data_IF_900887315971
#
_entry.id   IF_900887315971
#
_cell.length_a   1.000
_cell.length_b   1.000
_cell.length_c   1.000
_cell.angle_alpha   90.00
_cell.angle_beta   90.00
_cell.angle_gamma   90.00
#
_symmetry.space_group_name_H-M   'P 1'
#
loop_
_entity.id
_entity.type
_entity.pdbx_description
1 polymer ?
#
# COMPACT_ATOMS: atom_id res chain seq x y z
N UNK A 1 -12.44 -36.31 12.63
CA UNK A 1 -10.64 -35.78 12.00
C UNK A 1 -10.92 -34.38 11.63
N UNK A 2 -11.36 -33.66 12.10
CA UNK A 2 -11.21 -31.95 11.89
C UNK A 2 -10.02 -31.83 11.44
N UNK A 3 -9.99 -31.23 10.29
CA UNK A 3 -8.85 -30.37 9.59
C UNK A 3 -9.23 -29.18 9.87
N UNK A 4 -8.40 -28.40 11.03
CA UNK A 4 -8.17 -27.76 11.29
C UNK A 4 -7.86 -26.37 9.92
N UNK A 5 -8.96 -25.88 9.36
CA UNK A 5 -8.42 -24.66 7.92
C UNK A 5 -7.75 -23.84 8.54
N UNK A 6 -6.29 -23.76 8.56
CA UNK A 6 -5.33 -23.30 8.58
C UNK A 6 -5.32 -21.35 7.80
N UNK A 7 -6.54 -20.83 8.52
CA UNK A 7 -6.80 -19.23 8.36
C UNK A 7 -5.86 -19.23 7.23
N UNK A 8 -5.64 -18.88 5.98
CA UNK A 8 -4.76 -18.34 4.98
C UNK A 8 -5.07 -16.62 4.89
N UNK A 9 -4.01 -16.07 5.67
CA UNK A 9 -3.72 -14.29 6.04
C UNK A 9 -3.47 -14.16 5.09
N UNK A 10 -4.54 -12.81 4.72
CA UNK A 10 -4.87 -12.02 4.06
C UNK A 10 -3.09 -11.31 3.17
N UNK A 11 -2.56 -11.63 2.00
CA UNK A 11 -1.36 -11.25 1.42
C UNK A 11 -0.93 -9.69 0.84
N UNK A 12 -1.33 -8.58 2.14
CA UNK A 12 -1.15 -7.31 1.70
C UNK A 12 0.04 -6.59 1.64
N UNK A 13 0.04 -6.03 0.15
CA UNK A 13 1.38 -5.04 -0.49
C UNK A 13 1.87 -4.08 -0.23
N UNK A 14 2.39 -3.71 0.64
CA UNK A 14 2.98 -1.76 0.53
C UNK A 14 4.15 -2.19 -1.00
N UNK A 15 3.50 -0.61 -1.26
CA UNK A 15 4.78 -0.84 -2.49
C UNK A 15 4.48 1.09 -2.77
N UNK A 16 5.86 1.09 -3.74
CA UNK A 16 6.04 2.13 -3.80
C UNK A 16 6.85 2.43 -5.47
N UNK A 17 6.62 3.57 -6.18
CA UNK A 17 7.37 3.32 -7.24
C UNK A 17 8.52 5.03 -7.50
N UNK A 18 9.46 4.67 -8.43
CA UNK A 18 10.87 5.58 -8.76
C UNK A 18 10.57 5.71 -10.24
N UNK A 19 10.43 7.36 -10.55
CA UNK A 19 10.10 7.42 -12.33
C UNK A 19 11.11 8.18 -12.12
N UNK A 20 11.45 8.11 -13.95
CA UNK A 20 12.42 9.36 -14.48
C UNK A 20 11.55 10.50 -14.90
N UNK A 21 10.35 10.76 -14.84
CA UNK A 21 9.04 11.88 -14.97
C UNK A 21 7.72 11.63 -14.34
N UNK A 22 7.47 12.72 -14.02
CA UNK A 22 5.91 12.68 -13.84
C UNK A 22 4.50 11.82 -15.04
N UNK A 23 5.06 12.28 -15.74
CA UNK A 23 4.33 11.77 -17.27
C UNK A 23 4.97 10.51 -17.88
N UNK A 24 3.93 9.77 -17.64
CA UNK A 24 4.58 8.02 -18.10
C UNK A 24 4.83 7.97 -19.64
N UNK A 25 4.23 8.94 -20.19
CA UNK A 25 4.41 8.94 -21.80
C UNK A 25 6.18 9.77 -22.49
N UNK A 26 7.10 10.49 -20.81
CA UNK A 26 7.99 10.92 -20.98
C UNK A 26 9.00 10.49 -20.04
N UNK A 27 8.02 9.09 -19.23
CA UNK A 27 8.94 8.77 -18.08
C UNK A 27 9.46 7.21 -18.78
N UNK A 28 10.15 6.40 -17.50
CA UNK A 28 10.25 5.20 -17.38
C UNK A 28 10.22 4.94 -15.63
N UNK A 29 10.10 3.22 -15.70
CA UNK A 29 9.98 3.33 -13.75
C UNK A 29 11.56 2.64 -14.19
N UNK A 30 12.41 3.39 -12.80
CA UNK A 30 13.66 3.09 -12.70
C UNK A 30 13.77 2.09 -11.26
N UNK A 31 12.73 2.42 -10.72
CA UNK A 31 12.69 1.33 -9.25
C UNK A 31 11.25 0.92 -8.94
N UNK A 32 10.72 -0.27 -8.50
CA UNK A 32 10.04 -0.54 -7.91
C UNK A 32 9.93 -1.02 -6.56
N UNK A 33 9.76 -0.43 -5.12
CA UNK A 33 10.13 -0.76 -4.25
C UNK A 33 8.78 -1.60 -3.55
N UNK A 34 8.66 -2.70 -2.88
CA UNK A 34 7.71 -3.47 -2.25
C UNK A 34 7.91 -4.33 -0.58
N UNK A 35 7.04 -4.86 0.04
CA UNK A 35 7.08 -5.25 1.22
C UNK A 35 6.16 -5.90 1.17
N UNK A 36 5.72 -6.98 1.70
CA UNK A 36 4.72 -7.89 2.33
C UNK A 36 4.24 -6.90 3.70
N UNK A 37 3.23 -6.67 4.11
CA UNK A 37 3.31 -6.39 5.32
C UNK A 37 3.29 -7.76 6.82
N UNK A 38 4.24 -6.89 7.37
CA UNK A 38 4.30 -7.92 8.53
C UNK A 38 5.66 -9.19 8.25
N UNK A 39 6.05 -8.98 7.40
CA UNK A 39 7.39 -10.04 6.40
C UNK A 39 8.48 -9.20 5.89
N UNK A 40 9.59 -9.69 6.48
CA UNK A 40 10.80 -9.04 6.19
C UNK A 40 10.97 -7.50 6.06
N UNK A 41 12.38 -6.97 4.96
CA UNK A 41 12.73 -6.07 4.90
C UNK A 41 12.51 -5.77 3.18
N UNK A 42 12.25 -4.16 3.19
CA UNK A 42 11.47 -3.64 1.74
C UNK A 42 12.70 -3.99 0.42
N UNK A 43 12.17 -4.12 -0.47
CA UNK A 43 12.57 -5.38 -1.54
C UNK A 43 12.73 -4.37 -2.77
N UNK A 44 13.49 -3.82 -3.62
CA UNK A 44 13.54 -3.59 -4.87
C UNK A 44 14.34 -4.25 -5.60
N UNK A 45 13.18 -3.54 -7.26
CA UNK A 45 13.20 -4.08 -8.14
C UNK A 45 13.83 -2.73 -8.56
N UNK A 46 15.22 -2.19 -9.88
CA UNK A 46 15.73 -1.55 -9.97
C UNK A 46 16.05 -1.65 -11.68
N UNK A 47 15.69 -0.74 -12.89
CA UNK A 47 16.27 -1.12 -14.28
C UNK A 47 17.35 -1.35 -14.27
N UNK A 48 18.74 -0.85 -13.36
CA UNK A 48 19.87 -1.54 -13.57
C UNK A 48 20.43 -2.63 -12.94
N UNK A 49 19.49 -3.45 -12.73
CA UNK A 49 19.45 -5.04 -12.43
C UNK A 49 19.78 -5.35 -13.76
N UNK A 50 19.12 -5.50 -14.39
CA UNK A 50 18.71 -6.02 -15.99
C UNK A 50 19.43 -5.73 -16.73
N UNK A 51 20.50 -6.36 -17.39
CA UNK A 51 21.30 -6.16 -18.56
C UNK A 51 21.20 -5.32 -19.74
N UNK A 52 19.89 -5.53 -19.76
CA UNK A 52 18.90 -4.61 -20.97
C UNK A 52 19.13 -2.95 -21.12
N UNK A 53 19.08 -2.82 -19.38
CA UNK A 53 19.52 -1.12 -19.42
C UNK A 53 21.07 -0.67 -20.13
N UNK A 54 21.65 -1.57 -20.24
CA UNK A 54 23.08 -1.31 -20.14
C UNK A 54 22.77 -0.85 -21.83
N UNK A 55 22.30 -1.48 -22.59
CA UNK A 55 21.61 -1.47 -24.34
C UNK A 55 20.80 -0.34 -24.14
N UNK A 56 19.53 -0.40 -23.56
CA UNK A 56 18.63 0.46 -23.86
C UNK A 56 18.24 1.25 -22.46
N UNK A 57 18.47 2.88 -22.24
CA UNK A 57 18.14 3.30 -21.08
C UNK A 57 16.73 3.62 -20.78
N UNK A 58 16.12 3.20 -22.38
CA UNK A 58 14.75 3.54 -21.86
C UNK A 58 13.81 2.47 -21.86
N UNK A 59 14.12 0.95 -21.98
CA UNK A 59 13.54 0.29 -21.42
C UNK A 59 13.13 -0.68 -20.45
N UNK A 60 12.42 -0.14 -19.63
CA UNK A 60 11.54 -0.54 -18.23
C UNK A 60 10.30 -1.78 -18.34
N UNK A 61 10.65 -2.83 -19.49
CA UNK A 61 10.12 -3.74 -19.64
C UNK A 61 9.96 -4.70 -18.57
N UNK A 62 11.28 -4.65 -18.24
CA UNK A 62 11.24 -5.88 -17.69
C UNK A 62 10.85 -5.93 -15.92
N UNK A 63 11.41 -4.58 -15.17
CA UNK A 63 10.67 -3.88 -14.26
C UNK A 63 9.26 -4.03 -14.16
N UNK A 64 8.53 -3.46 -15.13
CA UNK A 64 6.96 -3.17 -15.30
C UNK A 64 6.76 -4.97 -15.31
N UNK A 65 7.06 -5.60 -15.86
CA UNK A 65 6.52 -7.03 -15.87
C UNK A 65 6.75 -7.34 -14.43
N UNK A 66 7.79 -7.72 -13.95
CA UNK A 66 8.63 -8.24 -12.78
C UNK A 66 7.54 -7.21 -11.90
N UNK A 67 7.05 -6.21 -11.67
CA UNK A 67 5.94 -5.21 -10.68
C UNK A 67 4.86 -5.84 -10.92
N UNK A 68 4.49 -5.76 -12.15
CA UNK A 68 2.58 -6.53 -12.44
C UNK A 68 2.99 -7.78 -11.18
N UNK A 69 3.82 -9.19 -12.13
CA UNK A 69 3.22 -10.35 -10.98
C UNK A 69 3.52 -10.22 -9.67
N UNK A 70 4.42 -9.19 -9.34
CA UNK A 70 4.12 -8.97 -7.83
C UNK A 70 2.97 -8.67 -7.33
N UNK A 71 2.49 -7.78 -7.95
CA UNK A 71 1.00 -6.73 -7.57
C UNK A 71 -0.11 -7.89 -8.12
N UNK A 72 -0.16 -8.70 -9.13
CA UNK A 72 -0.95 -9.37 -9.18
C UNK A 72 -1.10 -10.57 -8.37
N UNK A 73 -0.59 -10.70 -7.38
CA UNK A 73 -0.40 -11.46 -6.39
C UNK A 73 -0.45 -11.48 -4.71
N UNK A 74 -1.33 -10.05 -4.64
CA UNK A 74 -1.61 -9.89 -3.44
C UNK A 74 -3.15 -9.57 -3.44
N UNK A 75 -3.73 -9.71 -2.09
CA UNK A 75 -5.25 -9.77 -1.97
C UNK A 75 -5.43 -8.04 -1.52
N UNK A 76 -4.44 -7.29 -1.37
CA UNK A 76 -4.57 -5.70 -1.12
C UNK A 76 -3.54 -5.29 -1.55
N UNK A 77 -3.77 -3.94 -1.51
CA UNK A 77 -2.36 -2.66 -1.88
C UNK A 77 -2.38 -1.96 -1.04
N UNK A 78 -1.53 -1.24 -0.24
CA UNK A 78 -1.36 -0.26 0.34
C UNK A 78 -0.13 0.71 -0.15
N UNK A 79 -0.35 2.01 -0.47
CA UNK A 79 0.61 3.30 -0.92
C UNK A 79 -0.13 4.51 -0.38
N UNK A 80 0.96 5.62 -0.44
CA UNK A 80 0.94 6.46 -0.88
C UNK A 80 1.05 7.85 -1.90
N UNK A 81 -0.57 8.23 -1.63
CA UNK A 81 -0.59 8.94 -2.85
C UNK A 81 -0.56 8.27 -4.17
N UNK A 82 -0.41 7.19 -4.22
CA UNK A 82 -0.60 5.69 -5.18
C UNK A 82 -1.72 6.20 -6.33
N UNK A 83 -2.87 6.09 -5.53
CA UNK A 83 -3.91 6.34 -6.52
C UNK A 83 -3.99 7.20 -7.29
N UNK A 84 -3.53 8.19 -7.33
CA UNK A 84 -3.26 9.17 -8.31
C UNK A 84 -1.63 9.47 -9.27
N UNK A 85 -1.05 8.62 -8.08
CA UNK A 85 0.35 8.11 -9.36
C UNK A 85 0.87 7.12 -9.67
N UNK A 86 1.64 6.37 -8.67
CA UNK A 86 1.95 4.84 -9.10
C UNK A 86 0.48 3.92 -9.46
N UNK A 87 -0.56 3.88 -9.25
CA UNK A 87 -1.37 3.31 -9.66
C UNK A 87 -1.36 3.10 -11.97
N UNK A 88 -1.82 4.97 -12.12
CA UNK A 88 -2.07 5.24 -13.07
C UNK A 88 -0.80 5.37 -13.91
N UNK A 89 0.12 5.83 -13.37
CA UNK A 89 1.60 5.47 -13.86
C UNK A 89 1.93 3.90 -14.03
N UNK A 90 1.68 3.40 -13.83
CA UNK A 90 2.14 1.58 -13.91
C UNK A 90 1.42 0.97 -14.93
N UNK A 91 0.05 1.43 -15.44
CA UNK A 91 -0.90 1.12 -16.33
C UNK A 91 -0.34 1.62 -16.98
N UNK A 92 -0.10 2.72 -17.49
CA UNK A 92 0.23 3.35 -18.67
C UNK A 92 1.80 2.55 -18.95
N UNK A 93 2.83 2.34 -18.20
CA UNK A 93 4.10 1.73 -18.72
C UNK A 93 3.51 0.36 -19.36
N UNK A 94 2.52 -0.64 -18.28
CA UNK A 94 1.96 -1.91 -18.90
C UNK A 94 1.36 -2.10 -19.91
N UNK A 95 0.40 -1.20 -20.61
CA UNK A 95 -0.32 -0.86 -21.96
C UNK A 95 0.77 -0.42 -22.77
N UNK A 96 1.84 0.33 -22.40
CA UNK A 96 3.00 0.50 -23.79
C UNK A 96 3.99 -0.47 -23.77
N UNK A 97 3.81 -1.53 -22.97
CA UNK A 97 4.82 -2.37 -23.60
C UNK A 97 4.19 -4.30 -23.58
N UNK A 98 2.48 -3.56 -23.93
CA UNK A 98 1.37 -5.02 -24.20
C UNK A 98 1.31 -5.84 -23.27
N UNK A 99 1.57 -5.49 -22.24
CA UNK A 99 1.73 -6.38 -20.74
C UNK A 99 -0.11 -7.04 -20.29
N UNK A 100 -0.46 -5.79 -20.29
CA UNK A 100 -1.92 -6.00 -19.98
C UNK A 100 -2.22 -4.20 -18.89
N UNK A 101 -2.74 -4.46 -18.21
CA UNK A 101 -3.42 -3.86 -17.00
C UNK A 101 -3.64 -4.25 -15.60
N UNK A 102 -3.29 -3.55 -14.41
CA UNK A 102 -3.29 -3.84 -13.08
C UNK A 102 -4.81 -4.22 -12.74
N UNK A 103 -4.53 -5.50 -12.01
CA UNK A 103 -5.69 -6.30 -11.08
C UNK A 103 -6.76 -5.08 -10.52
N UNK A 104 -7.90 -5.47 -10.96
CA UNK A 104 -8.97 -4.98 -9.74
C UNK A 104 -8.92 -5.14 -8.23
N UNK A 105 -7.49 -5.02 -7.50
CA UNK A 105 -7.18 -5.53 -6.16
C UNK A 105 -8.09 -4.78 -5.15
N UNK A 106 -8.30 -4.23 -3.86
CA UNK A 106 -8.67 -3.90 -2.93
C UNK A 106 -7.44 -2.85 -2.64
N UNK A 107 -7.81 -1.54 -2.74
CA UNK A 107 -6.13 -0.65 -2.88
C UNK A 107 -6.84 0.76 -1.46
N UNK A 108 -5.68 0.69 -0.35
CA UNK A 108 -5.71 1.22 0.66
C UNK A 108 -4.33 2.85 0.69
N UNK A 109 -5.19 3.97 -0.29
CA UNK A 109 -3.85 5.07 -0.35
C UNK A 109 -3.83 5.67 0.61
N UNK A 110 -2.84 5.77 1.97
CA UNK A 110 -2.33 6.33 3.00
C UNK A 110 -2.89 7.59 3.16
N UNK A 111 -2.44 8.46 2.23
CA UNK A 111 -2.89 9.83 1.76
C UNK A 111 -4.11 10.37 1.92
N UNK A 112 -5.25 9.79 1.83
CA UNK A 112 -6.38 10.05 2.04
C UNK A 112 -6.95 10.13 3.30
N UNK A 113 -5.72 8.77 4.21
CA UNK A 113 -6.20 8.82 5.48
C UNK A 113 -5.25 10.05 6.42
N UNK A 114 -4.19 10.26 6.04
CA UNK A 114 -3.60 11.56 6.46
C UNK A 114 -4.16 12.73 6.21
N UNK A 115 -5.05 13.02 5.56
CA UNK A 115 -5.76 13.98 4.90
C UNK A 115 -6.59 14.44 6.23
N UNK A 116 -7.27 13.11 6.82
CA UNK A 116 -7.70 13.64 8.10
C UNK A 116 -7.67 14.16 9.12
N UNK A 117 -6.27 13.78 8.89
CA UNK A 117 -4.93 14.80 10.60
C UNK A 117 -5.14 16.39 9.65
N UNK A 118 -5.26 16.97 10.67
CA UNK A 118 -4.78 18.80 10.18
C UNK A 118 -3.58 19.19 10.41
N UNK A 119 -2.73 18.71 9.15
CA UNK A 119 -1.57 18.91 8.94
C UNK A 119 -0.86 19.96 7.83
N UNK A 120 0.20 20.62 8.13
CA UNK A 120 1.12 21.66 6.91
C UNK A 120 1.01 21.14 5.92
N UNK A 121 1.66 19.73 5.99
CA UNK A 121 1.52 19.04 4.98
C UNK A 121 1.54 17.43 5.16
N UNK A 122 0.95 16.69 3.49
CA UNK A 122 0.85 15.87 3.46
C UNK A 122 1.80 14.77 2.52
N UNK A 123 2.61 15.32 2.82
CA UNK A 123 3.98 14.11 2.30
C UNK A 123 4.13 13.56 3.12
N UNK A 124 4.66 12.14 2.35
CA UNK A 124 4.92 10.91 3.57
C UNK A 124 5.98 11.13 4.23
N UNK A 125 7.14 12.09 4.53
CA UNK A 125 7.99 11.94 5.22
C UNK A 125 7.33 12.80 6.16
N UNK A 126 6.36 13.91 5.91
CA UNK A 126 6.11 14.76 7.07
C UNK A 126 5.05 14.78 7.59
N UNK A 127 4.24 13.67 7.25
CA UNK A 127 3.20 12.71 8.01
C UNK A 127 3.73 11.70 9.24
N UNK A 128 5.52 11.45 8.48
CA UNK A 128 6.07 10.39 9.83
C UNK A 128 6.74 11.14 10.96
N UNK A 129 7.75 12.12 10.69
CA UNK A 129 8.14 13.92 11.19
C UNK A 129 6.61 13.61 12.07
N UNK A 130 5.59 14.04 12.03
CA UNK A 130 4.38 14.13 12.84
C UNK A 130 4.14 13.02 13.68
N UNK A 131 4.25 11.84 13.05
CA UNK A 131 3.92 10.27 13.83
C UNK A 131 4.83 10.15 14.62
N UNK A 132 6.15 10.33 14.67
CA UNK A 132 7.06 10.56 15.77
C UNK A 132 7.81 9.20 14.91
N UNK A 133 8.11 8.58 14.00
CA UNK A 133 8.43 7.59 13.03
C UNK A 133 10.08 7.57 12.64
N UNK A 134 10.80 6.57 12.41
CA UNK A 134 11.97 6.73 11.62
C UNK A 134 12.09 7.55 10.49
N UNK A 135 12.48 8.53 10.37
CA UNK A 135 12.31 8.90 8.90
C UNK A 135 13.29 9.76 8.75
N UNK A 136 14.66 9.46 8.07
CA UNK A 136 15.62 9.72 7.46
C UNK A 136 15.35 10.79 6.00
N UNK A 137 15.58 11.91 6.19
CA UNK A 137 15.33 12.94 5.03
C UNK A 137 16.43 12.68 4.07
N UNK A 138 16.20 11.99 2.93
CA UNK A 138 16.83 11.63 1.75
C UNK A 138 16.31 12.34 0.54
N UNK A 139 16.78 13.58 0.31
CA UNK A 139 16.48 14.61 -0.93
C UNK A 139 16.63 13.97 -1.85
N UNK A 140 15.89 13.66 -2.75
CA UNK A 140 15.91 13.38 -4.05
C UNK A 140 15.88 15.10 -5.28
N UNK A 141 16.47 15.04 -5.74
CA UNK A 141 16.88 15.98 -6.31
C UNK A 141 16.90 15.92 -7.83
N UNK A 142 16.60 16.76 -9.22
CA UNK A 142 16.93 16.95 -10.18
C UNK A 142 18.03 16.16 -10.71
N UNK A 143 19.20 16.80 -10.60
CA UNK A 143 20.07 15.99 -10.64
C UNK A 143 21.25 14.29 -10.32
N UNK A 144 20.09 13.56 -9.45
CA UNK A 144 20.01 12.39 -9.17
C UNK A 144 19.43 11.97 -10.35
N UNK A 145 18.20 12.57 -10.93
CA UNK A 145 17.44 11.31 -11.70
C UNK A 145 18.25 11.55 -13.06
N UNK A 146 18.57 12.79 -13.55
CA UNK A 146 19.33 12.29 -14.76
C UNK A 146 20.55 11.58 -14.60
N UNK A 147 21.35 11.56 -13.83
CA UNK A 147 22.94 10.81 -13.68
C UNK A 147 22.38 9.57 -13.20
N UNK A 148 21.30 9.30 -12.22
CA UNK A 148 20.59 7.92 -12.96
C UNK A 148 20.11 7.02 -14.20
N UNK A 149 19.57 7.68 -15.16
CA UNK A 149 19.11 7.53 -16.25
C UNK A 149 20.23 7.39 -17.11
N UNK A 150 21.34 8.43 -16.71
CA UNK A 150 22.37 8.13 -17.43
C UNK A 150 23.06 7.12 -17.33
N UNK A 151 23.16 6.06 -16.40
CA UNK A 151 23.66 5.06 -15.93
C UNK A 151 24.21 4.84 -14.69
N UNK A 152 25.06 5.76 -14.44
CA UNK A 152 26.01 6.40 -13.02
C UNK A 152 24.88 5.30 -11.70
N UNK A 153 25.83 4.11 -11.01
CA UNK A 153 25.97 3.18 -10.40
C UNK A 153 25.63 4.32 -8.67
N UNK A 154 26.21 4.94 -8.64
CA UNK A 154 26.15 5.70 -7.29
C UNK A 154 24.20 6.47 -7.18
N UNK A 155 24.17 7.01 -8.19
CA UNK A 155 23.18 7.60 -8.13
C UNK A 155 21.57 6.62 -8.29
N UNK A 156 22.02 5.48 -8.79
CA UNK A 156 20.93 4.63 -9.15
C UNK A 156 20.81 3.84 -7.72
N UNK A 157 21.79 3.44 -7.08
CA UNK A 157 21.93 2.90 -5.55
C UNK A 157 20.99 3.90 -4.71
N UNK A 158 21.37 5.33 -4.89
CA UNK A 158 20.31 6.42 -4.06
C UNK A 158 19.62 6.19 -4.10
N UNK A 159 18.75 5.97 -5.56
CA UNK A 159 16.92 6.15 -6.11
C UNK A 159 16.77 4.46 -5.49
N UNK A 160 17.52 3.65 -5.33
CA UNK A 160 16.74 2.15 -4.68
C UNK A 160 16.88 2.32 -3.24
N UNK A 161 17.69 2.72 -2.47
CA UNK A 161 17.85 2.92 -1.18
C UNK A 161 16.67 3.91 -1.02
N UNK A 162 16.24 5.31 -1.76
CA UNK A 162 15.29 6.14 -0.93
C UNK A 162 13.55 5.49 -1.61
N UNK A 163 13.64 4.66 -2.43
CA UNK A 163 12.59 3.73 -2.74
C UNK A 163 12.03 2.39 -1.31
N UNK A 164 13.46 1.67 -1.43
CA UNK A 164 13.32 1.09 0.31
C UNK A 164 12.79 1.99 1.32
N UNK A 165 13.34 3.33 1.59
CA UNK A 165 13.24 3.28 2.94
C UNK A 165 11.53 4.06 3.01
N UNK A 166 11.22 4.67 2.18
CA UNK A 166 9.65 5.05 1.55
C UNK A 166 8.92 3.64 1.76
N UNK A 167 9.40 2.55 1.27
CA UNK A 167 8.08 1.32 1.58
C UNK A 167 8.23 1.50 3.28
N UNK A 168 9.36 0.77 3.91
CA UNK A 168 9.53 1.05 5.69
C UNK A 168 8.65 2.16 5.92
N UNK A 169 8.94 3.08 5.54
CA UNK A 169 8.47 4.16 6.06
C UNK A 169 6.67 3.77 5.93
N UNK A 170 6.08 3.51 4.69
CA UNK A 170 4.59 3.19 4.29
C UNK A 170 4.29 2.22 5.21
N UNK A 171 5.20 1.43 5.62
CA UNK A 171 4.29 -0.01 6.15
C UNK A 171 4.23 0.77 7.88
N UNK A 172 4.77 1.49 8.61
CA UNK A 172 5.00 2.50 9.80
C UNK A 172 3.80 2.92 9.73
N UNK A 173 3.87 3.61 8.81
CA UNK A 173 2.78 4.87 8.69
C UNK A 173 1.45 3.75 8.21
N UNK A 174 1.32 3.26 7.85
CA UNK A 174 0.07 2.40 7.72
C UNK A 174 -0.44 1.49 9.21
N UNK A 175 0.35 1.31 9.82
CA UNK A 175 0.23 0.84 10.95
C UNK A 175 -0.67 1.62 11.95
N UNK A 176 -0.35 2.82 11.76
CA UNK A 176 -0.79 4.17 12.31
C UNK A 176 -2.13 4.67 12.10
N UNK A 177 -2.08 4.93 10.54
CA UNK A 177 -3.46 5.44 10.11
C UNK A 177 -4.62 4.69 10.05
N UNK A 178 -4.14 3.39 10.03
CA UNK A 178 -5.00 2.42 9.36
C UNK A 178 -6.37 2.58 10.52
N UNK A 179 -6.26 2.92 11.42
CA UNK A 179 -7.58 2.94 12.50
C UNK A 179 -8.50 4.05 11.88
N UNK A 180 -7.97 4.90 10.99
CA UNK A 180 -8.74 6.28 10.76
C UNK A 180 -9.41 5.66 9.49
N UNK A 181 -9.49 4.50 9.23
CA UNK A 181 -9.75 3.97 7.61
C UNK A 181 -11.13 3.33 8.29
N UNK A 182 -12.52 3.91 8.09
CA UNK A 182 -13.65 3.69 7.85
C UNK A 182 -14.41 2.62 7.38
N UNK A 183 -13.75 1.99 6.30
CA UNK A 183 -14.14 1.07 5.43
C UNK A 183 -12.59 0.51 4.50
N UNK A 184 -12.07 0.05 5.53
CA UNK A 184 -10.62 -0.80 5.45
C UNK A 184 -11.12 -1.96 4.09
N UNK A 185 -10.69 -2.05 3.62
CA UNK A 185 -11.00 -3.17 2.58
C UNK A 185 -10.65 -4.41 3.32
N UNK A 186 -11.69 -5.95 3.11
CA UNK A 186 -11.20 -7.37 4.09
C UNK A 186 -10.21 -7.81 4.18
N UNK A 187 -9.23 -8.05 5.15
CA UNK A 187 -8.04 -8.87 4.99
C UNK A 187 -8.39 -9.78 5.52
N UNK A 188 -9.51 -9.99 5.74
CA UNK A 188 -9.65 -11.37 7.09
C UNK A 188 -10.95 -11.87 6.21
N UNK A 189 -10.82 -13.50 6.10
CA UNK A 189 -12.21 -14.29 5.73
C UNK A 189 -13.65 -14.57 6.87
N UNK A 190 -13.27 -14.49 8.42
CA UNK A 190 -13.29 -14.81 9.21
C UNK A 190 -14.40 -13.65 10.25
N UNK A 191 -15.64 -14.02 10.23
CA UNK A 191 -16.99 -13.66 10.29
C UNK A 191 -17.44 -12.34 11.37
N UNK A 192 -16.17 -12.63 13.06
CA UNK A 192 -15.79 -12.21 14.22
C UNK A 192 -14.58 -11.48 14.05
N UNK A 193 -13.31 -11.53 13.87
CA UNK A 193 -12.31 -10.77 14.05
C UNK A 193 -12.38 -9.78 13.63
N UNK A 194 -11.49 -8.72 13.75
CA UNK A 194 -10.95 -7.27 13.19
C UNK A 194 -10.70 -7.62 11.70
N UNK A 195 -11.51 -6.81 10.80
CA UNK A 195 -11.59 -6.89 9.63
C UNK A 195 -9.86 -6.55 8.84
N UNK A 196 -9.10 -5.57 9.83
CA UNK A 196 -8.17 -4.99 9.17
C UNK A 196 -6.81 -5.88 10.06
N UNK A 197 -6.75 -6.64 11.32
CA UNK A 197 -5.61 -7.21 11.52
C UNK A 197 -6.51 -8.75 11.55
N UNK A 198 -7.51 -9.14 11.68
CA UNK A 198 -7.51 -10.72 12.14
C UNK A 198 -7.56 -10.57 13.83
N UNK A 199 -7.74 -9.86 14.05
CA UNK A 199 -7.30 -9.29 15.98
C UNK A 199 -8.91 -9.72 16.50
N UNK A 200 -8.91 -9.67 18.22
CA UNK A 200 -10.09 -9.59 18.59
C UNK A 200 -10.87 -8.30 18.46
N UNK A 201 -12.51 -8.43 18.42
CA UNK A 201 -13.42 -7.23 18.18
C UNK A 201 -13.62 -6.86 19.97
N UNK A 202 -14.09 -6.09 20.39
CA UNK A 202 -15.70 -5.81 21.55
C UNK A 202 -16.44 -4.72 20.79
N UNK A 203 -17.51 -5.25 21.02
CA UNK A 203 -18.56 -4.86 21.51
C UNK A 203 -18.73 -2.62 22.14
N UNK A 204 -19.00 -2.12 21.46
CA UNK A 204 -18.76 -0.61 22.29
C UNK A 204 -20.08 0.20 21.82
N UNK A 205 -20.85 -0.64 21.45
CA UNK A 205 -22.51 0.15 21.12
C UNK A 205 -22.98 -0.19 19.75
N UNK A 206 -24.45 0.52 19.76
CA UNK A 206 -25.32 -0.08 18.96
C UNK A 206 -25.29 1.67 17.91
N UNK A 207 -25.58 1.38 16.29
CA UNK A 207 -25.85 2.80 15.69
C UNK A 207 -27.25 2.14 15.46
N UNK A 208 -28.01 3.08 15.31
CA UNK A 208 -29.60 2.79 14.33
C UNK A 208 -28.96 3.92 13.10
N UNK A 209 -29.05 2.82 12.02
CA UNK A 209 -29.40 3.55 10.81
C UNK A 209 -30.58 3.34 10.18
N UNK A 210 -31.56 4.88 10.54
CA UNK A 210 -32.97 5.04 9.84
C UNK A 210 -32.48 5.62 8.57
N UNK A 211 -32.87 4.23 7.60
CA UNK A 211 -33.25 4.75 6.11
C UNK A 211 -34.32 4.14 5.56
N UNK A 212 -35.21 4.08 5.83
CA UNK A 212 -36.85 3.62 5.75
C UNK A 212 -36.48 2.14 6.54
N UNK A 213 -35.60 1.27 6.31
CA UNK A 213 -35.82 0.20 7.50
C UNK A 213 -34.90 0.37 8.75
N UNK A 214 -35.52 -0.12 9.79
CA UNK A 214 -34.77 -0.58 10.87
C UNK A 214 -33.78 -1.32 11.14
N UNK A 215 -32.25 -1.66 10.60
CA UNK A 215 -31.23 -2.32 10.58
C UNK A 215 -30.50 -2.13 11.78
N UNK A 216 -30.82 -2.95 12.75
CA UNK A 216 -29.61 -2.68 13.84
C UNK A 216 -28.16 -3.00 13.70
N UNK A 217 -27.33 -2.19 13.66
CA UNK A 217 -26.59 -2.57 13.60
C UNK A 217 -25.18 -2.03 14.94
N UNK A 218 -24.36 -2.94 14.89
CA UNK A 218 -23.25 -3.16 16.17
C UNK A 218 -21.86 -2.68 16.02
N UNK A 219 -21.42 -1.51 16.74
CA UNK A 219 -19.95 -0.89 16.40
C UNK A 219 -19.46 -1.61 17.86
N UNK A 220 -17.91 -2.20 16.77
CA UNK A 220 -16.99 -2.83 17.19
C UNK A 220 -15.49 -2.32 17.58
N UNK A 221 -14.93 -2.53 18.16
CA UNK A 221 -13.26 -1.76 18.40
C UNK A 221 -12.72 -3.21 18.73
N UNK A 222 -11.63 -3.49 17.44
CA UNK A 222 -10.37 -4.06 18.14
C UNK A 222 -9.33 -4.09 18.78
N UNK A 223 -9.04 -5.22 19.64
CA UNK A 223 -8.46 -4.39 20.78
C UNK A 223 -7.05 -4.79 20.48
N UNK A 224 -6.41 -4.95 19.35
CA UNK A 224 -5.09 -5.39 19.05
C UNK A 224 -4.52 -3.95 18.16
N UNK A 225 -5.36 -3.38 16.80
CA UNK A 225 -5.30 -2.60 16.47
C UNK A 225 -5.96 -0.87 16.31
N UNK A 226 -6.88 -1.24 17.49
CA UNK A 226 -8.07 -0.33 17.98
C UNK A 226 -8.88 0.21 16.94
N UNK A 227 -9.23 -0.15 15.78
CA UNK A 227 -9.60 -0.16 14.31
C UNK A 227 -11.37 -0.36 14.62
N UNK A 228 -12.23 0.63 14.37
CA UNK A 228 -13.68 0.41 14.19
C UNK A 228 -14.22 -0.06 13.36
N UNK A 229 -15.19 -0.45 13.55
CA UNK A 229 -16.26 -0.93 12.68
C UNK A 229 -17.57 -0.88 13.02
N UNK A 230 -18.47 -1.00 12.03
CA UNK A 230 -20.05 -0.91 11.96
C UNK A 230 -20.32 -2.41 11.46
N UNK A 231 -21.22 -3.40 12.15
CA UNK A 231 -21.54 -4.80 11.48
C UNK A 231 -23.39 -5.00 12.06
N UNK A 232 -23.58 -5.62 10.59
CA UNK A 232 -24.60 -6.10 11.09
C UNK A 232 -24.83 -6.41 12.33
N UNK A 233 -25.90 -6.91 13.20
CA UNK A 233 -25.90 -7.44 14.61
C UNK A 233 -25.88 -9.31 13.82
N UNK A 234 -26.38 -9.85 12.79
CA UNK A 234 -26.30 -10.62 12.65
C UNK A 234 -24.67 -11.11 12.40
N UNK A 235 -23.68 -11.11 11.97
CA UNK A 235 -22.46 -10.80 12.00
C UNK A 235 -21.68 -11.39 13.53
N UNK A 236 -22.25 -11.12 14.65
CA UNK A 236 -21.43 -10.99 15.78
C UNK A 236 -22.23 -11.82 16.72
N UNK A 237 -21.24 -13.08 16.70
CA UNK A 237 -21.57 -14.04 17.82
C UNK A 237 -22.26 -13.80 19.02
N UNK A 238 -23.73 -13.86 19.50
CA UNK A 238 -24.01 -13.64 20.90
C UNK A 238 -25.22 -12.63 21.20
N UNK A 239 -25.98 -12.19 19.94
CA UNK A 239 -26.77 -11.29 20.45
C UNK A 239 -28.27 -12.24 19.83
N UNK A 240 -28.27 -13.30 20.29
CA UNK A 240 -29.50 -13.90 20.23
C UNK A 240 -30.58 -13.25 21.24
N UNK A 241 -31.83 -12.51 20.95
CA UNK A 241 -32.18 -12.00 21.77
C UNK A 241 -33.64 -12.52 21.57
#
# INVERSE_FOLDING_TARGET
MSKEQEQQKARILLWDIEASNLSADFGITLAFGYKWFSEGEPKVIAISDFPRFKKDRTDDSIVVRQAYEILASADMWVTFYGSKFDVPYMNSRLLYHNIGVLPPIPHLDLYYQAKKLKLHSYRLGSVGEFLGLPTEKTPLSGPVWIKAIAGDKEAMEYIREHCARDVALLEEAYQRLRVLTTRHPRVSMALEPCRVCGGPVVRRGYSLVVRGEKRRKIRVQCKECGAWETRPASEVAGDAV
#
